data_IF_193947460079
#
_entry.id   IF_193947460079
#
_cell.length_a   1.000
_cell.length_b   1.000
_cell.length_c   1.000
_cell.angle_alpha   90.00
_cell.angle_beta   90.00
_cell.angle_gamma   90.00
#
_symmetry.space_group_name_H-M   'P 1'
#
loop_
_entity.id
_entity.type
_entity.pdbx_description
1 polymer ?
#
# COMPACT_ATOMS: atom_id res chain seq x y z
N UNK A 1 -37.92 -4.11 53.55
CA UNK A 1 -38.42 -5.33 52.52
C UNK A 1 -38.85 -4.86 51.28
N UNK A 2 -38.00 -5.30 50.22
CA UNK A 2 -37.34 -6.20 49.81
C UNK A 2 -36.79 -6.01 48.54
N UNK A 3 -35.15 -5.81 48.69
CA UNK A 3 -34.60 -6.87 47.64
C UNK A 3 -34.00 -7.06 46.40
N UNK A 4 -32.98 -6.13 46.23
CA UNK A 4 -31.78 -5.82 45.15
C UNK A 4 -31.52 -7.43 44.38
N UNK A 5 -31.21 -7.64 43.29
CA UNK A 5 -30.27 -8.83 43.01
C UNK A 5 -29.18 -8.47 42.64
N UNK A 6 -28.43 -8.81 43.19
CA UNK A 6 -26.98 -8.55 43.03
C UNK A 6 -26.35 -9.89 42.04
N UNK A 7 -25.81 -9.55 40.45
CA UNK A 7 -25.46 -10.42 40.14
C UNK A 7 -23.98 -10.35 39.90
N UNK A 8 -22.98 -11.52 40.24
CA UNK A 8 -21.51 -11.12 40.36
C UNK A 8 -21.31 -12.65 39.22
N UNK A 9 -20.43 -11.81 38.57
CA UNK A 9 -19.81 -12.90 37.46
C UNK A 9 -18.32 -12.23 37.34
N UNK A 10 -17.14 -13.07 37.09
CA UNK A 10 -16.43 -13.06 37.48
C UNK A 10 -15.09 -12.26 36.95
N UNK A 11 -13.81 -12.44 37.80
CA UNK A 11 -12.61 -11.58 37.10
C UNK A 11 -11.77 -12.76 36.31
N UNK A 12 -11.52 -11.98 35.33
CA UNK A 12 -10.85 -13.06 34.35
C UNK A 12 -9.81 -11.96 33.94
N UNK A 13 -8.41 -11.52 34.68
CA UNK A 13 -7.61 -11.26 34.44
C UNK A 13 -6.32 -12.25 33.18
N UNK A 14 -6.50 -12.27 31.94
CA UNK A 14 -5.55 -13.08 31.24
C UNK A 14 -5.60 -12.74 30.11
N UNK A 15 -4.25 -12.31 29.38
CA UNK A 15 -3.86 -11.73 28.54
C UNK A 15 -3.11 -10.38 28.50
N UNK A 16 -2.27 -9.85 29.47
CA UNK A 16 -1.01 -8.94 29.68
C UNK A 16 0.39 -9.63 29.17
N UNK A 17 0.12 -9.91 27.78
CA UNK A 17 1.29 -9.63 27.00
C UNK A 17 1.32 -9.31 25.53
N UNK A 18 1.74 -8.40 25.50
CA UNK A 18 2.63 -8.61 23.52
C UNK A 18 2.75 -7.21 23.27
N UNK A 19 3.88 -6.42 23.85
CA UNK A 19 4.68 -5.44 23.48
C UNK A 19 5.88 -5.61 22.87
N UNK A 20 6.14 -6.03 21.85
CA UNK A 20 7.48 -6.01 21.32
C UNK A 20 7.40 -5.50 20.01
N UNK A 21 8.01 -4.40 19.65
CA UNK A 21 8.60 -3.58 18.39
C UNK A 21 9.57 -2.73 18.80
N UNK A 22 10.38 -1.83 17.63
CA UNK A 22 10.59 -3.41 16.89
C UNK A 22 12.42 -2.57 16.00
N UNK A 23 12.97 -4.15 15.76
CA UNK A 23 14.14 -3.93 15.51
C UNK A 23 14.56 -2.82 14.06
N UNK A 24 14.94 -1.89 14.12
CA UNK A 24 15.68 -1.35 13.16
C UNK A 24 16.40 -1.47 12.11
N UNK A 25 16.60 -2.04 10.72
CA UNK A 25 18.07 -2.75 10.11
C UNK A 25 17.66 -1.76 9.07
N UNK A 26 18.79 -0.95 8.90
CA UNK A 26 19.00 0.34 7.82
C UNK A 26 21.03 0.38 7.65
N UNK A 27 21.27 -0.77 6.50
CA UNK A 27 22.50 -0.83 6.19
C UNK A 27 22.69 0.07 4.56
N UNK A 28 22.66 1.06 4.83
CA UNK A 28 23.36 1.85 3.93
C UNK A 28 24.58 1.19 3.42
N UNK A 29 24.62 0.93 2.07
CA UNK A 29 25.97 0.74 1.11
C UNK A 29 26.59 2.21 1.13
N UNK A 30 28.06 2.33 1.29
CA UNK A 30 29.18 3.65 0.79
C UNK A 30 29.97 2.95 -0.59
N UNK A 31 29.58 3.64 -1.59
CA UNK A 31 30.70 4.10 -2.71
C UNK A 31 31.63 4.38 -2.03
N UNK A 32 32.92 3.92 -2.69
CA UNK A 32 33.97 4.15 -2.51
C UNK A 32 34.83 4.37 -3.70
N UNK A 33 35.72 5.73 -4.09
CA UNK A 33 36.45 5.98 -4.93
C UNK A 33 37.49 5.43 -5.18
N UNK A 34 38.46 5.37 -6.35
CA UNK A 34 39.89 4.47 -6.93
C UNK A 34 40.50 5.46 -7.05
N UNK A 35 41.77 5.93 -6.80
CA UNK A 35 42.61 7.02 -6.91
C UNK A 35 43.31 6.55 -8.45
N UNK A 36 43.19 7.86 -8.92
CA UNK A 36 44.73 8.25 -10.24
C UNK A 36 45.66 8.25 -9.26
N UNK A 37 46.82 7.56 -10.22
CA UNK A 37 48.11 7.94 -10.04
C UNK A 37 49.08 8.09 -11.76
N UNK A 38 49.88 9.14 -11.01
CA UNK A 38 50.57 9.52 -12.07
C UNK A 38 52.11 9.47 -13.12
N UNK A 39 52.11 9.99 -14.21
CA UNK A 39 53.23 9.57 -15.30
C UNK A 39 54.10 10.25 -14.27
N UNK A 40 55.80 10.77 -14.74
CA UNK A 40 56.57 10.42 -16.09
C UNK A 40 57.62 9.54 -16.29
N UNK A 41 58.63 9.58 -17.17
CA UNK A 41 59.79 9.30 -17.02
C UNK A 41 60.42 8.94 -18.48
N UNK A 42 60.74 10.17 -19.04
CA UNK A 42 61.54 10.43 -20.15
C UNK A 42 62.98 9.83 -20.36
N UNK A 43 63.22 9.42 -21.52
CA UNK A 43 65.35 9.66 -21.70
C UNK A 43 65.16 8.99 -23.32
N UNK A 44 65.63 10.19 -23.95
CA UNK A 44 66.65 10.01 -25.17
C UNK A 44 66.88 9.13 -26.47
N UNK A 45 66.82 9.77 -27.14
CA UNK A 45 67.13 9.12 -28.79
C UNK A 45 68.95 8.62 -28.85
N UNK A 46 69.04 7.86 -29.51
CA UNK A 46 70.41 8.12 -30.65
C UNK A 46 70.54 6.88 -31.63
N UNK A 47 70.61 7.07 -32.92
CA UNK A 47 71.31 7.00 -34.17
C UNK A 47 71.79 5.11 -34.79
N UNK A 48 70.74 5.23 -35.73
CA UNK A 48 71.63 4.60 -36.55
C UNK A 48 72.76 3.62 -36.85
N UNK A 49 72.96 3.09 -37.56
CA UNK A 49 72.22 1.57 -38.66
C UNK A 49 73.27 0.32 -38.90
N UNK A 50 72.75 -0.51 -39.72
CA UNK A 50 73.22 -1.70 -40.66
C UNK A 50 73.83 -3.05 -39.92
N UNK A 51 73.99 -3.96 -40.90
CA UNK A 51 74.20 -5.50 -41.05
C UNK A 51 72.65 -6.24 -40.09
N UNK A 52 71.85 -6.65 -41.15
CA UNK A 52 71.75 -7.29 -42.63
C UNK A 52 72.56 -8.72 -41.94
N UNK A 53 72.27 -9.89 -41.60
CA UNK A 53 72.66 -11.57 -42.14
C UNK A 53 72.38 -12.43 -40.81
N UNK A 54 71.57 -13.18 -41.04
CA UNK A 54 72.27 -14.33 -40.06
C UNK A 54 70.61 -14.59 -38.94
N UNK A 55 69.78 -13.98 -38.81
CA UNK A 55 68.10 -14.56 -38.34
C UNK A 55 66.95 -15.14 -38.97
N UNK A 56 66.85 -15.19 -40.42
CA UNK A 56 65.92 -15.48 -41.21
C UNK A 56 65.65 -16.75 -41.71
N UNK A 57 66.66 -17.45 -40.61
CA UNK A 57 66.96 -19.75 -40.45
C UNK A 57 66.26 -19.69 -39.26
N UNK A 58 65.75 -19.14 -38.21
CA UNK A 58 65.39 -19.43 -37.06
C UNK A 58 63.57 -19.31 -37.71
N UNK A 59 63.14 -18.83 -38.76
CA UNK A 59 61.71 -18.23 -38.89
C UNK A 59 61.29 -19.86 -39.60
N UNK A 60 61.98 -21.05 -40.13
CA UNK A 60 61.42 -22.04 -40.72
C UNK A 60 61.27 -23.43 -39.40
N UNK A 61 61.00 -22.66 -38.20
CA UNK A 61 60.46 -23.81 -37.32
C UNK A 61 59.26 -23.37 -36.41
N UNK A 62 58.45 -23.02 -37.33
CA UNK A 62 56.97 -23.30 -36.49
C UNK A 62 56.30 -23.95 -37.76
N UNK A 63 56.29 -25.64 -37.91
CA UNK A 63 55.87 -26.15 -37.95
C UNK A 63 54.45 -26.01 -37.43
N UNK A 64 53.53 -25.87 -38.15
CA UNK A 64 51.69 -25.70 -37.76
C UNK A 64 50.96 -24.25 -38.55
N UNK A 65 51.32 -24.86 -39.66
CA UNK A 65 50.10 -24.15 -41.13
C UNK A 65 48.82 -24.95 -40.59
N UNK A 66 48.96 -26.23 -40.36
CA UNK A 66 47.79 -27.21 -39.64
C UNK A 66 47.23 -26.45 -38.33
N UNK A 67 48.44 -26.05 -37.61
CA UNK A 67 47.24 -25.76 -35.89
C UNK A 67 46.79 -24.39 -35.75
N UNK A 68 47.32 -23.26 -36.91
CA UNK A 68 46.43 -22.32 -36.51
C UNK A 68 44.86 -22.52 -37.10
N UNK A 69 44.68 -23.40 -38.45
CA UNK A 69 43.68 -23.92 -39.16
C UNK A 69 42.81 -25.01 -38.01
N UNK A 70 43.58 -25.54 -37.26
CA UNK A 70 42.55 -26.41 -36.05
C UNK A 70 41.94 -25.15 -35.37
N UNK A 71 43.02 -24.18 -34.49
CA UNK A 71 42.29 -23.31 -33.89
C UNK A 71 41.01 -22.83 -34.20
N UNK A 72 41.36 -22.21 -35.26
CA UNK A 72 40.12 -21.22 -36.31
C UNK A 72 39.06 -22.09 -35.93
N UNK A 73 38.64 -23.75 -36.72
CA UNK A 73 37.63 -24.17 -36.61
C UNK A 73 37.30 -24.91 -35.52
N UNK A 74 38.01 -24.54 -34.11
CA UNK A 74 37.46 -25.05 -32.86
C UNK A 74 36.72 -24.13 -32.49
N UNK A 75 37.17 -22.74 -32.91
CA UNK A 75 36.43 -21.37 -32.01
C UNK A 75 35.10 -21.19 -32.51
N UNK A 76 35.00 -21.56 -34.34
CA UNK A 76 33.61 -21.86 -35.02
C UNK A 76 32.47 -22.37 -34.25
N UNK A 77 32.91 -23.62 -33.28
CA UNK A 77 32.44 -24.52 -32.56
C UNK A 77 31.87 -24.21 -31.15
N UNK A 78 32.37 -23.30 -30.53
CA UNK A 78 31.64 -22.40 -29.53
C UNK A 78 30.89 -21.72 -29.14
N UNK A 79 30.33 -21.16 -30.82
CA UNK A 79 29.26 -19.91 -30.36
C UNK A 79 27.34 -20.29 -30.88
N UNK A 80 27.03 -21.75 -30.40
CA UNK A 80 25.71 -21.78 -30.76
C UNK A 80 25.23 -22.70 -29.05
N UNK A 81 24.61 -21.66 -28.38
CA UNK A 81 24.22 -22.27 -27.21
C UNK A 81 23.13 -22.23 -27.71
N UNK A 82 22.29 -23.51 -28.05
CA UNK A 82 21.34 -23.46 -28.20
C UNK A 82 19.90 -22.93 -27.11
N UNK A 83 19.01 -22.02 -27.21
CA UNK A 83 18.16 -20.98 -26.49
C UNK A 83 17.35 -22.43 -26.19
N UNK A 84 17.29 -22.87 -24.79
CA UNK A 84 16.24 -24.06 -24.45
C UNK A 84 15.10 -22.77 -24.08
N UNK A 85 14.34 -22.78 -25.17
CA UNK A 85 13.07 -22.07 -25.41
C UNK A 85 12.15 -22.52 -24.20
N UNK A 86 11.18 -21.46 -23.31
CA UNK A 86 10.11 -21.89 -22.63
C UNK A 86 9.40 -23.28 -23.01
N UNK A 87 8.79 -24.32 -22.88
CA UNK A 87 7.81 -24.87 -23.09
C UNK A 87 6.38 -24.22 -22.71
N UNK A 88 5.65 -24.69 -23.97
CA UNK A 88 4.56 -24.31 -23.46
C UNK A 88 3.74 -25.01 -22.46
N UNK A 89 4.70 -26.18 -21.80
CA UNK A 89 3.47 -26.85 -21.04
C UNK A 89 3.95 -25.91 -19.76
N UNK A 90 5.09 -25.52 -19.50
CA UNK A 90 5.65 -24.78 -18.32
C UNK A 90 4.72 -23.65 -18.42
N UNK A 91 4.48 -22.71 -19.19
CA UNK A 91 3.81 -21.74 -19.21
C UNK A 91 2.10 -21.93 -18.83
N UNK A 92 1.58 -22.86 -19.46
CA UNK A 92 0.05 -23.18 -19.08
C UNK A 92 -0.21 -23.61 -17.29
N UNK A 93 1.06 -24.39 -16.70
CA UNK A 93 0.67 -24.38 -15.65
C UNK A 93 1.05 -22.84 -14.94
N UNK A 94 1.71 -21.96 -15.12
CA UNK A 94 2.32 -20.84 -14.68
C UNK A 94 0.81 -20.03 -14.52
N UNK A 95 0.14 -20.11 -15.89
CA UNK A 95 -1.12 -19.60 -15.77
C UNK A 95 -2.59 -19.77 -15.15
N UNK A 96 -1.98 -21.33 -15.48
CA UNK A 96 -3.31 -21.97 -14.44
C UNK A 96 -3.37 -21.79 -12.68
N UNK A 97 -2.34 -21.57 -12.24
CA UNK A 97 -1.66 -21.26 -10.50
C UNK A 97 -2.11 -19.67 -10.75
N UNK A 98 -1.82 -18.70 -11.61
CA UNK A 98 -2.07 -17.36 -11.14
C UNK A 98 -3.14 -17.48 -11.55
N UNK A 99 -4.51 -17.84 -12.16
CA UNK A 99 -5.71 -17.75 -12.58
C UNK A 99 -6.39 -18.24 -11.00
N UNK A 100 -5.95 -19.33 -10.28
CA UNK A 100 -6.67 -19.49 -8.99
C UNK A 100 -6.54 -18.59 -7.83
N UNK A 101 -5.17 -17.69 -7.65
CA UNK A 101 -4.25 -16.98 -6.78
C UNK A 101 -5.46 -16.07 -7.54
N UNK A 102 -5.59 -14.90 -8.34
CA UNK A 102 -6.22 -13.97 -8.55
C UNK A 102 -7.96 -13.94 -8.07
N UNK A 103 -8.40 -15.43 -8.98
CA UNK A 103 -9.83 -15.63 -8.34
C UNK A 103 -9.98 -15.45 -6.90
N UNK A 104 -9.21 -15.46 -6.04
CA UNK A 104 -9.15 -14.82 -4.44
C UNK A 104 -8.92 -13.59 -4.09
N UNK A 105 -7.98 -13.51 -4.58
CA UNK A 105 -7.02 -12.38 -4.29
C UNK A 105 -7.89 -10.88 -4.45
N UNK A 106 -8.70 -11.05 -6.06
CA UNK A 106 -8.91 -9.85 -7.14
C UNK A 106 -10.08 -9.18 -5.85
N UNK A 107 -11.32 -10.45 -5.26
CA UNK A 107 -12.32 -9.42 -4.46
C UNK A 107 -11.92 -9.11 -3.20
N UNK A 108 -10.78 -9.79 -2.23
CA UNK A 108 -10.46 -9.14 -1.16
C UNK A 108 -9.61 -8.14 -1.22
N UNK A 109 -8.92 -8.14 -2.55
CA UNK A 109 -7.73 -6.82 -2.54
C UNK A 109 -9.16 -5.38 -2.75
N UNK A 110 -10.25 -5.66 -3.41
CA UNK A 110 -11.31 -4.51 -3.88
C UNK A 110 -11.88 -4.10 -2.50
N UNK A 111 -12.12 -5.58 -1.76
CA UNK A 111 -12.97 -5.45 -0.26
C UNK A 111 -11.78 -4.34 0.81
N UNK A 112 -10.44 -4.26 0.33
CA UNK A 112 -9.62 -3.88 1.23
C UNK A 112 -9.54 -1.98 1.06
N UNK A 113 -9.08 -2.04 -0.42
CA UNK A 113 -9.25 -0.68 -1.09
C UNK A 113 -10.57 -0.36 -0.62
N UNK A 114 -11.57 -0.60 -0.70
CA UNK A 114 -13.24 0.00 0.19
C UNK A 114 -13.21 0.17 1.12
N UNK A 115 -12.17 -0.54 1.61
CA UNK A 115 -12.42 -0.38 3.52
C UNK A 115 -11.46 0.77 3.28
N UNK A 116 -10.69 1.30 2.97
CA UNK A 116 -9.58 2.15 3.09
C UNK A 116 -10.20 3.44 2.64
N UNK A 117 -11.22 3.42 2.09
CA UNK A 117 -11.95 4.97 1.54
C UNK A 117 -13.08 4.90 2.64
N UNK A 118 -13.24 3.73 3.42
CA UNK A 118 -14.73 4.14 4.09
C UNK A 118 -13.88 4.46 5.81
N UNK A 119 -12.78 4.29 5.64
CA UNK A 119 -11.76 4.74 6.55
C UNK A 119 -11.34 6.61 6.38
N UNK A 120 -11.51 7.04 5.29
CA UNK A 120 -11.10 8.21 4.98
C UNK A 120 -12.54 9.38 5.19
N UNK A 121 -13.63 8.05 4.73
CA UNK A 121 -15.03 8.76 4.80
C UNK A 121 -15.46 9.12 6.34
N UNK A 122 -15.10 8.21 7.30
CA UNK A 122 -15.56 7.88 8.74
C UNK A 122 -14.29 9.00 9.63
N UNK A 123 -13.61 8.90 8.94
CA UNK A 123 -12.50 10.43 9.79
C UNK A 123 -13.01 11.56 9.02
N UNK A 124 -13.82 12.43 8.22
CA UNK A 124 -14.09 12.96 7.19
C UNK A 124 -15.10 13.67 8.28
N UNK A 125 -15.87 12.89 8.99
CA UNK A 125 -17.19 13.12 9.57
C UNK A 125 -16.73 13.28 10.97
N UNK A 126 -15.47 13.46 11.94
CA UNK A 126 -15.19 13.37 12.97
C UNK A 126 -15.99 14.94 13.20
N UNK A 127 -15.20 16.04 12.74
CA UNK A 127 -15.93 17.79 13.14
C UNK A 127 -17.43 17.60 13.06
N UNK A 128 -17.98 16.56 12.34
CA UNK A 128 -19.81 16.91 11.77
C UNK A 128 -19.73 15.97 13.57
N UNK A 129 -19.16 15.10 13.96
CA UNK A 129 -19.33 14.52 15.23
C UNK A 129 -19.88 15.56 16.58
N UNK A 130 -17.96 16.13 16.21
CA UNK A 130 -17.99 17.15 17.09
C UNK A 130 -19.21 18.58 17.33
N UNK A 131 -18.79 18.64 16.43
CA UNK A 131 -20.76 19.22 15.76
C UNK A 131 -21.99 19.39 16.45
N UNK A 132 -22.29 18.01 16.59
CA UNK A 132 -23.41 17.87 17.13
C UNK A 132 -23.05 17.42 18.71
N UNK A 133 -22.05 16.85 19.37
CA UNK A 133 -21.96 17.08 20.30
C UNK A 133 -22.21 18.12 21.16
N UNK A 134 -21.72 19.30 20.59
CA UNK A 134 -21.65 20.83 21.44
C UNK A 134 -22.76 21.16 21.06
N UNK A 135 -23.61 20.81 19.73
CA UNK A 135 -25.14 21.65 19.69
C UNK A 135 -25.93 20.71 20.61
N UNK A 136 -26.05 18.90 20.71
CA UNK A 136 -26.26 18.67 21.98
C UNK A 136 -26.27 19.36 23.27
N UNK A 137 -25.10 19.83 23.83
CA UNK A 137 -24.99 20.08 25.07
C UNK A 137 -25.64 21.73 25.24
N UNK A 138 -25.62 22.63 23.68
CA UNK A 138 -26.05 23.89 24.25
C UNK A 138 -27.77 23.33 23.93
N UNK A 139 -28.38 22.67 23.74
CA UNK A 139 -29.72 22.45 23.34
C UNK A 139 -30.38 20.98 24.50
N UNK A 140 -30.00 21.03 25.28
CA UNK A 140 -30.17 19.93 26.75
C UNK A 140 -30.51 18.56 26.05
N UNK A 141 -29.84 18.49 25.26
CA UNK A 141 -29.50 16.97 24.80
C UNK A 141 -30.63 16.54 23.69
N UNK A 142 -31.17 17.82 23.36
CA UNK A 142 -32.17 17.59 22.57
C UNK A 142 -31.88 17.30 20.80
N UNK A 143 -31.61 16.17 20.51
CA UNK A 143 -31.15 15.74 18.88
C UNK A 143 -31.97 16.48 18.08
N UNK A 144 -33.16 16.52 17.88
CA UNK A 144 -33.86 17.28 16.96
C UNK A 144 -33.50 18.58 16.56
N UNK A 145 -33.42 19.56 17.90
CA UNK A 145 -32.08 21.18 17.12
C UNK A 145 -31.02 20.91 16.81
N UNK A 146 -30.62 19.20 16.07
CA UNK A 146 -29.02 19.16 15.84
C UNK A 146 -29.64 18.57 14.63
N UNK A 147 -30.18 18.74 13.74
CA UNK A 147 -30.43 17.68 12.22
C UNK A 147 -30.27 18.41 11.07
N UNK A 148 -29.52 19.15 11.38
CA UNK A 148 -28.95 19.78 9.13
C UNK A 148 -27.55 20.41 9.31
N UNK A 149 -26.95 20.54 8.70
CA UNK A 149 -25.29 20.77 8.63
C UNK A 149 -25.30 22.25 9.11
N UNK A 150 -26.45 22.72 8.65
CA UNK A 150 -26.43 24.51 9.64
C UNK A 150 -27.17 24.54 10.70
N UNK A 151 -27.63 23.64 10.90
CA UNK A 151 -27.69 23.97 12.83
C UNK A 151 -26.94 23.79 13.97
N UNK A 152 -25.66 22.46 13.04
CA UNK A 152 -24.62 22.47 13.90
C UNK A 152 -23.17 23.39 13.36
N UNK A 153 -23.71 24.68 12.71
CA UNK A 153 -22.67 25.18 12.00
C UNK A 153 -21.26 24.56 11.50
N UNK A 154 -21.78 24.06 10.42
CA UNK A 154 -20.58 23.45 9.14
C UNK A 154 -20.69 24.40 8.51
N UNK A 155 -19.82 24.84 7.91
CA UNK A 155 -19.63 25.70 6.90
C UNK A 155 -20.21 25.36 5.52
N UNK A 156 -20.78 26.36 4.76
CA UNK A 156 -21.86 26.26 3.69
C UNK A 156 -20.76 25.93 2.35
N UNK A 157 -19.25 26.66 2.77
CA UNK A 157 -18.14 26.24 1.40
C UNK A 157 -17.49 24.99 1.30
N UNK A 158 -17.85 24.17 2.75
CA UNK A 158 -17.27 22.55 2.88
C UNK A 158 -18.79 21.22 2.12
N UNK A 159 -19.95 22.06 1.95
CA UNK A 159 -21.13 21.43 1.36
C UNK A 159 -21.37 21.26 -0.39
N UNK A 160 -21.59 20.17 -0.42
CA UNK A 160 -22.48 20.71 -2.22
C UNK A 160 -23.95 21.32 -2.05
N UNK A 161 -24.07 21.12 -3.10
CA UNK A 161 -25.39 21.84 -3.69
C UNK A 161 -27.16 21.39 -3.09
N UNK A 162 -26.85 19.94 -2.83
CA UNK A 162 -27.93 19.25 -1.77
C UNK A 162 -27.57 19.45 0.30
N UNK A 163 -26.56 20.30 0.50
CA UNK A 163 -25.90 21.16 1.68
C UNK A 163 -25.38 19.54 2.86
N UNK A 164 -24.85 18.68 1.75
CA UNK A 164 -24.15 17.36 2.48
C UNK A 164 -22.78 17.70 2.20
N UNK A 165 -21.90 17.79 3.36
CA UNK A 165 -20.51 17.70 3.36
C UNK A 165 -20.07 16.84 2.34
N UNK A 166 -19.06 17.68 1.64
CA UNK A 166 -18.10 16.51 0.45
C UNK A 166 -17.13 15.89 1.28
N UNK A 167 -16.99 14.71 0.88
CA UNK A 167 -16.04 13.87 1.77
C UNK A 167 -15.37 13.06 0.31
N UNK A 168 -13.64 11.96 0.49
CA UNK A 168 -12.97 11.92 -0.52
C UNK A 168 -13.72 11.37 -1.72
N UNK A 169 -13.83 10.35 -0.38
CA UNK A 169 -15.07 9.20 -1.26
C UNK A 169 -16.60 9.28 -0.99
N UNK A 170 -17.25 10.30 -0.54
CA UNK A 170 -18.73 10.53 -0.68
C UNK A 170 -19.40 11.56 -0.41
N UNK A 171 -20.19 11.77 0.38
CA UNK A 171 -20.75 13.08 0.87
C UNK A 171 -21.49 12.19 2.29
N UNK A 172 -21.79 13.34 3.16
CA UNK A 172 -22.13 12.99 4.43
C UNK A 172 -23.23 14.02 4.86
N UNK A 173 -24.57 13.86 5.12
CA UNK A 173 -25.70 13.98 5.59
C UNK A 173 -26.23 14.38 6.88
N UNK A 174 -26.41 15.51 7.60
CA UNK A 174 -27.10 15.27 9.15
C UNK A 174 -28.82 15.58 8.95
N UNK A 175 -29.25 14.04 9.20
CA UNK A 175 -31.13 14.68 9.40
C UNK A 175 -31.19 13.35 10.38
N UNK A 176 -33.15 13.62 10.70
CA UNK A 176 -33.61 12.96 12.13
C UNK A 176 -32.85 12.36 13.44
N UNK A 177 -33.07 12.89 13.88
CA UNK A 177 -32.57 13.37 15.26
C UNK A 177 -30.76 13.16 15.13
N UNK A 178 -30.50 13.78 14.65
CA UNK A 178 -28.80 14.15 14.27
C UNK A 178 -27.92 13.06 14.13
N UNK A 179 -28.66 11.82 12.86
CA UNK A 179 -28.28 11.19 12.42
C UNK A 179 -27.00 11.24 11.42
N UNK A 180 -26.01 11.24 11.27
CA UNK A 180 -25.29 11.01 10.44
C UNK A 180 -25.01 10.19 9.29
N UNK A 181 -25.34 10.73 7.97
CA UNK A 181 -25.51 9.49 6.80
C UNK A 181 -24.52 9.75 5.87
N UNK A 182 -23.75 8.95 6.13
CA UNK A 182 -21.99 8.73 4.99
C UNK A 182 -22.74 8.16 3.79
N UNK A 183 -23.14 8.56 2.45
CA UNK A 183 -22.88 7.89 1.58
C UNK A 183 -21.91 7.83 0.55
N UNK A 184 -21.31 6.69 0.34
CA UNK A 184 -19.98 5.99 -0.48
C UNK A 184 -20.56 6.60 -1.90
N UNK A 185 -19.64 7.11 -3.03
CA UNK A 185 -19.52 6.87 -4.21
C UNK A 185 -19.23 6.02 -4.67
N UNK A 186 -19.03 5.56 -6.50
CA UNK A 186 -18.85 4.77 -7.01
C UNK A 186 -17.42 3.68 -6.56
N UNK A 187 -16.48 4.54 -6.09
CA UNK A 187 -15.18 4.03 -5.59
C UNK A 187 -15.16 3.37 -4.11
N UNK A 188 -16.44 3.86 -3.45
CA UNK A 188 -16.76 3.26 -2.10
C UNK A 188 -17.64 2.27 -1.86
N UNK A 189 -18.13 1.66 -3.11
CA UNK A 189 -18.92 0.78 -3.91
C UNK A 189 -20.27 1.05 -3.27
N UNK A 190 -21.04 2.38 -3.23
CA UNK A 190 -22.20 3.00 -3.09
C UNK A 190 -22.67 2.59 -1.74
N UNK A 191 -21.30 2.50 -0.74
CA UNK A 191 -22.39 1.80 0.04
C UNK A 191 -22.96 3.40 1.21
N UNK A 192 -24.08 2.97 2.13
CA UNK A 192 -24.20 4.10 3.03
C UNK A 192 -24.31 3.80 4.70
N UNK A 193 -24.10 4.34 5.04
CA UNK A 193 -23.43 3.66 6.53
C UNK A 193 -23.72 5.38 7.46
N UNK A 194 -24.74 4.63 8.58
CA UNK A 194 -25.37 5.28 9.54
C UNK A 194 -24.29 5.47 10.66
N UNK A 195 -24.68 6.67 11.41
CA UNK A 195 -24.34 7.18 12.65
C UNK A 195 -24.99 7.51 13.16
N UNK A 196 -25.36 7.08 14.08
CA UNK A 196 -26.85 7.46 15.31
C UNK A 196 -26.26 7.93 16.76
N UNK A 197 -26.55 9.04 17.08
CA UNK A 197 -26.10 9.44 18.54
C UNK A 197 -27.07 8.67 19.35
N UNK A 198 -26.47 7.87 20.23
CA UNK A 198 -27.25 7.52 21.78
C UNK A 198 -26.97 8.71 23.01
N UNK A 199 -27.70 9.76 23.12
CA UNK A 199 -27.32 10.48 23.97
C UNK A 199 -27.31 9.81 25.82
N UNK A 200 -26.09 9.63 26.20
CA UNK A 200 -26.61 8.72 27.96
C UNK A 200 -27.04 10.12 28.32
N UNK A 201 -27.81 10.02 29.03
CA UNK A 201 -28.87 11.46 30.00
C UNK A 201 -27.87 11.38 31.42
N UNK A 202 -27.61 12.48 31.74
CA UNK A 202 -26.36 13.05 32.63
C UNK A 202 -24.82 12.63 32.26
N UNK A 203 -24.11 12.19 30.96
CA UNK A 203 -23.04 11.95 30.38
C UNK A 203 -22.78 13.11 29.54
N UNK A 204 -21.05 13.32 29.54
CA UNK A 204 -20.71 14.59 28.84
C UNK A 204 -20.34 13.43 27.13
N UNK A 205 -20.38 12.20 27.26
CA UNK A 205 -19.84 11.52 26.73
C UNK A 205 -20.96 11.13 25.12
N UNK A 206 -20.86 11.33 24.38
CA UNK A 206 -22.02 10.73 23.08
C UNK A 206 -21.26 9.40 22.71
N UNK A 207 -22.28 8.41 23.04
CA UNK A 207 -21.78 6.78 22.14
C UNK A 207 -23.16 7.41 20.82
N UNK A 208 -21.81 6.62 19.53
CA UNK A 208 -22.35 6.21 18.35
C UNK A 208 -22.74 4.95 17.97
N UNK A 209 -23.99 4.36 17.80
CA UNK A 209 -24.49 3.45 17.11
C UNK A 209 -23.72 3.46 15.82
N UNK A 210 -23.15 2.48 15.31
CA UNK A 210 -22.99 2.52 13.62
C UNK A 210 -23.69 1.55 13.32
N UNK A 211 -23.97 2.00 11.76
CA UNK A 211 -24.92 0.80 10.99
C UNK A 211 -24.97 0.74 9.49
N UNK A 212 -24.02 -0.05 8.89
CA UNK A 212 -24.29 -0.27 7.13
C UNK A 212 -25.80 0.00 6.66
N UNK A 213 -26.15 0.40 5.80
CA UNK A 213 -27.34 0.21 5.06
C UNK A 213 -27.57 -1.01 4.00
N UNK A 214 -28.84 -1.81 4.43
CA UNK A 214 -29.11 -3.14 3.73
C UNK A 214 -28.83 -3.28 2.33
N UNK A 215 -28.96 -1.92 1.53
CA UNK A 215 -28.82 -1.89 -0.03
C UNK A 215 -27.89 -0.25 -0.09
N UNK A 216 -27.41 -0.86 -1.17
CA UNK A 216 -26.71 -1.99 -2.07
C UNK A 216 -26.02 -2.56 -0.39
N UNK A 217 -26.41 -4.37 -0.96
CA UNK A 217 -25.72 -4.84 0.52
C UNK A 217 -24.27 -5.00 0.92
N UNK A 218 -24.03 -4.25 1.37
CA UNK A 218 -22.22 -3.66 1.62
C UNK A 218 -22.49 -4.64 3.04
N UNK A 219 -20.95 -5.47 2.96
CA UNK A 219 -21.06 -5.99 3.86
C UNK A 219 -19.76 -5.11 5.33
N UNK A 220 -19.77 -5.84 6.12
CA UNK A 220 -18.40 -5.68 7.14
C UNK A 220 -16.73 -5.38 6.27
N UNK A 221 -16.73 -6.39 5.45
CA UNK A 221 -15.60 -6.64 4.47
C UNK A 221 -15.11 -4.87 4.18
N UNK A 222 -16.35 -4.33 3.55
CA UNK A 222 -16.30 -2.94 2.30
C UNK A 222 -16.10 -1.97 3.24
N UNK A 223 -16.81 -1.76 4.86
CA UNK A 223 -17.05 -0.73 5.18
C UNK A 223 -16.19 -0.48 6.36
N UNK A 224 -15.84 -1.70 7.05
CA UNK A 224 -14.82 -1.96 8.63
C UNK A 224 -15.99 -1.49 9.77
N UNK A 225 -17.17 -1.19 9.25
CA UNK A 225 -17.76 -0.91 10.54
C UNK A 225 -19.25 -2.31 9.94
#
# INVERSE_FOLDING_TARGET
MSGLPVVAVPGDNFWRNRRASPRRVTKFVAFHPLPMGDAPGTLAAQSSPRHETEDVQRLTKISSRGQIMQRVQQLKKLGRRVQKGFTLIELMIVVAIIGILAAIAIPQYQDYVTRSRWASNISGVQAVKQAIAQCLQENNGAPASCNTMALINIPAATLDANGALVLPNGTAAVAGNAVITITGNAAAANCVVTLTPNPVAGSAVLNWAIATAAAPACTRAQTGV
#
